data_IF_184826579274
#
_entry.id   IF_184826579274
#
_cell.length_a   1.000
_cell.length_b   1.000
_cell.length_c   1.000
_cell.angle_alpha   90.00
_cell.angle_beta   90.00
_cell.angle_gamma   90.00
#
_symmetry.space_group_name_H-M   'P 1'
#
loop_
_entity.id
_entity.type
_entity.pdbx_description
1 polymer ?
#
# COMPACT_ATOMS: atom_id res chain seq x y z
N UNK A 1 -4.73 39.67 -6.69
CA UNK A 1 -4.70 37.85 -6.61
C UNK A 1 -3.49 37.40 -6.22
N UNK A 2 -3.16 37.05 -5.56
CA UNK A 2 -2.31 35.70 -4.34
C UNK A 2 -1.68 35.19 -5.07
N UNK A 3 -0.54 34.80 -5.61
CA UNK A 3 0.05 33.25 -6.22
C UNK A 3 -0.12 32.47 -5.29
N UNK A 4 -1.13 31.35 -5.12
CA UNK A 4 -0.54 30.19 -4.31
C UNK A 4 0.50 29.40 -5.12
N UNK A 5 1.29 29.67 -4.53
CA UNK A 5 2.54 28.87 -4.96
C UNK A 5 1.89 27.25 -4.89
N UNK A 6 2.18 26.27 -5.37
CA UNK A 6 1.70 25.02 -5.37
C UNK A 6 3.05 24.65 -4.28
N UNK A 7 2.22 24.19 -3.15
CA UNK A 7 3.16 23.34 -1.96
C UNK A 7 3.93 22.03 -2.61
N UNK A 8 5.16 22.04 -2.74
CA UNK A 8 6.23 21.10 -2.90
C UNK A 8 6.35 20.51 -2.21
N UNK A 9 6.13 19.10 -2.00
CA UNK A 9 6.34 17.68 -1.10
C UNK A 9 7.27 17.22 -1.87
N UNK A 10 8.24 16.59 -1.17
CA UNK A 10 9.48 16.22 -1.46
C UNK A 10 9.84 14.50 -0.20
N UNK A 11 10.35 13.45 -1.16
CA UNK A 11 10.48 12.29 -0.64
C UNK A 11 12.01 12.68 -0.48
N UNK A 12 12.01 11.63 1.16
CA UNK A 12 13.82 11.76 1.32
C UNK A 12 14.73 11.16 0.29
N UNK A 13 14.57 10.26 -0.30
CA UNK A 13 16.01 10.08 -1.52
C UNK A 13 15.44 11.69 -2.54
N UNK A 14 14.62 12.24 -2.96
CA UNK A 14 14.57 13.23 -3.71
C UNK A 14 15.72 13.94 -3.21
N UNK A 15 15.91 14.04 -2.06
CA UNK A 15 16.47 15.48 -1.17
C UNK A 15 17.97 14.99 -0.99
N UNK A 16 17.84 13.44 -0.79
CA UNK A 16 19.56 13.05 -0.88
C UNK A 16 20.10 13.32 -2.42
N UNK A 17 19.46 13.32 -3.30
CA UNK A 17 19.41 13.01 -4.91
C UNK A 17 20.00 14.47 -5.06
N UNK A 18 19.49 15.56 -4.57
CA UNK A 18 19.12 16.86 -4.86
C UNK A 18 21.00 17.23 -4.61
N UNK A 19 21.06 17.34 -3.39
CA UNK A 19 22.12 17.50 -2.46
C UNK A 19 23.13 16.61 -2.70
N UNK A 20 22.86 15.52 -3.52
CA UNK A 20 24.71 15.01 -3.78
C UNK A 20 25.61 15.64 -4.84
N UNK A 21 25.84 16.46 -5.04
CA UNK A 21 26.05 17.30 -5.62
C UNK A 21 27.23 18.26 -4.85
N UNK A 22 26.68 18.62 -3.94
CA UNK A 22 27.58 18.69 -2.71
C UNK A 22 28.85 17.74 -2.18
N UNK A 23 28.90 16.30 -2.35
CA UNK A 23 29.60 15.75 -2.03
C UNK A 23 30.22 14.90 -3.24
N UNK A 24 29.98 15.06 -4.34
CA UNK A 24 30.24 14.05 -5.69
C UNK A 24 30.56 14.46 -6.97
N UNK A 25 30.60 14.04 -7.79
CA UNK A 25 30.90 13.95 -9.73
C UNK A 25 29.45 14.95 -10.05
N UNK A 26 29.27 15.78 -10.79
CA UNK A 26 27.94 16.60 -11.28
C UNK A 26 26.95 15.37 -12.16
N UNK A 27 27.99 14.41 -12.75
CA UNK A 27 26.92 13.54 -13.46
C UNK A 27 26.76 12.40 -12.33
N UNK A 28 27.23 11.96 -11.41
CA UNK A 28 26.81 10.90 -10.58
C UNK A 28 25.48 11.52 -9.71
N UNK A 29 25.50 13.09 -9.42
CA UNK A 29 24.16 13.35 -8.81
C UNK A 29 23.17 13.78 -9.83
N UNK A 30 23.20 13.56 -11.30
CA UNK A 30 22.26 13.67 -12.03
C UNK A 30 21.57 12.10 -12.65
N UNK A 31 22.91 10.85 -12.76
CA UNK A 31 22.23 9.81 -12.44
C UNK A 31 21.15 9.36 -11.27
N UNK A 32 21.56 9.85 -9.81
CA UNK A 32 20.92 9.76 -8.52
C UNK A 32 19.42 10.25 -8.63
N UNK A 33 19.45 11.62 -9.76
CA UNK A 33 18.42 12.17 -9.62
C UNK A 33 17.16 11.18 -10.73
N UNK A 34 18.23 10.73 -11.72
CA UNK A 34 17.39 10.38 -12.81
C UNK A 34 16.37 9.00 -11.62
N UNK A 35 17.31 8.19 -10.87
CA UNK A 35 16.22 7.26 -10.11
C UNK A 35 15.32 7.34 -9.17
N UNK A 36 15.96 8.60 -9.08
CA UNK A 36 14.65 9.20 -7.81
C UNK A 36 13.55 10.10 -8.22
N UNK A 37 13.53 10.41 -9.55
CA UNK A 37 12.62 11.36 -10.41
C UNK A 37 11.18 10.30 -10.78
N UNK A 38 11.22 9.55 -10.60
CA UNK A 38 9.76 8.44 -11.01
C UNK A 38 9.07 8.61 -9.81
N UNK A 39 9.87 8.04 -8.69
CA UNK A 39 9.11 8.18 -7.19
C UNK A 39 8.54 9.66 -6.85
N UNK A 40 9.64 10.26 -6.86
CA UNK A 40 9.60 11.67 -6.80
C UNK A 40 7.92 12.61 -7.10
N UNK A 41 7.65 12.10 -8.73
CA UNK A 41 6.39 12.92 -9.12
C UNK A 41 5.50 12.09 -8.78
N UNK A 42 5.38 10.52 -8.75
CA UNK A 42 4.25 9.97 -7.94
C UNK A 42 4.01 10.57 -5.96
N UNK A 43 5.01 10.64 -5.47
CA UNK A 43 4.71 11.83 -4.27
C UNK A 43 4.48 12.79 -4.72
N UNK A 44 4.85 13.95 -5.51
CA UNK A 44 4.17 14.98 -5.13
C UNK A 44 2.68 14.94 -5.71
N UNK A 45 2.41 14.59 -6.31
CA UNK A 45 1.37 13.72 -7.49
C UNK A 45 0.34 13.44 -5.87
N UNK A 46 0.68 12.31 -5.36
CA UNK A 46 -0.34 12.21 -4.63
C UNK A 46 -0.53 13.03 -3.33
N UNK A 47 0.37 13.75 -2.71
CA UNK A 47 0.49 14.99 -1.21
C UNK A 47 -0.29 16.18 -2.44
N UNK A 48 0.16 16.41 -3.60
CA UNK A 48 -0.73 17.66 -3.45
C UNK A 48 -2.17 17.73 -3.69
N UNK A 49 -2.65 16.35 -4.49
CA UNK A 49 -4.25 16.08 -4.58
C UNK A 49 -4.81 16.36 -3.45
N UNK A 50 -4.01 15.73 -2.11
CA UNK A 50 -4.80 15.67 -0.75
C UNK A 50 -4.61 16.68 0.21
N UNK A 51 -3.75 18.01 -0.50
CA UNK A 51 -3.42 18.74 0.51
C UNK A 51 -2.20 18.42 1.34
N UNK A 52 -1.74 17.39 1.54
CA UNK A 52 -0.48 16.87 2.70
C UNK A 52 -1.12 16.22 2.89
N UNK A 53 -2.55 15.28 3.21
CA UNK A 53 -2.71 14.31 3.87
C UNK A 53 -3.68 13.30 3.08
N UNK A 54 -3.22 12.35 2.17
CA UNK A 54 -3.27 11.46 1.75
C UNK A 54 -4.03 10.33 2.41
N UNK A 55 -4.88 10.66 3.08
CA UNK A 55 -5.21 9.29 4.57
C UNK A 55 -6.37 8.73 3.33
N UNK A 56 -5.97 7.09 3.91
CA UNK A 56 -7.15 6.48 3.31
C UNK A 56 -7.65 5.91 1.35
N UNK A 57 -6.66 7.18 1.52
CA UNK A 57 -6.41 7.21 -0.47
C UNK A 57 -5.68 5.69 -0.94
N UNK A 58 -6.31 4.71 -1.79
CA UNK A 58 -5.88 3.85 -2.95
C UNK A 58 -5.05 4.21 -3.52
N UNK A 59 -3.69 3.51 -3.44
CA UNK A 59 -2.67 3.30 -4.71
C UNK A 59 -2.44 1.82 -5.46
N UNK A 60 -2.65 1.74 -6.72
CA UNK A 60 -2.89 0.51 -7.26
C UNK A 60 -1.57 0.35 -7.40
N UNK A 61 -0.86 -0.94 -7.46
CA UNK A 61 0.56 -1.66 -8.20
C UNK A 61 0.04 -1.79 -9.51
N UNK A 62 1.18 -1.50 -10.15
CA UNK A 62 1.17 -1.48 -11.56
C UNK A 62 1.10 -2.88 -12.19
N UNK A 63 1.45 -3.71 -12.25
CA UNK A 63 1.14 -5.10 -12.46
C UNK A 63 0.62 -6.33 -12.05
N UNK A 64 0.31 -5.86 -10.78
CA UNK A 64 -1.24 -6.95 -9.73
C UNK A 64 -2.22 -6.05 -9.55
N UNK A 65 -3.44 -7.21 -9.48
CA UNK A 65 -4.47 -6.91 -8.95
C UNK A 65 -4.20 -6.22 -7.47
N UNK A 66 -3.60 -5.69 -7.20
CA UNK A 66 -3.11 -5.13 -5.73
C UNK A 66 -2.66 -3.80 -4.79
N UNK A 67 -3.35 -3.26 -4.05
CA UNK A 67 -3.64 -2.06 -3.40
C UNK A 67 -3.04 -2.32 -1.91
N UNK A 68 -2.88 -0.68 -1.67
CA UNK A 68 -2.31 -0.38 -0.28
C UNK A 68 -2.80 1.23 -0.33
N UNK A 69 -2.46 1.26 0.96
CA UNK A 69 -3.14 2.75 1.61
C UNK A 69 -2.74 3.29 2.54
N UNK A 70 -2.71 4.33 3.32
CA UNK A 70 -2.06 5.18 4.51
C UNK A 70 -3.27 5.37 5.50
N UNK A 71 -3.52 4.58 6.71
CA UNK A 71 -4.49 5.27 7.90
C UNK A 71 -3.71 4.84 9.02
N UNK A 72 -4.01 5.68 9.99
CA UNK A 72 -3.92 5.80 11.18
C UNK A 72 -3.81 4.45 11.65
N UNK A 73 -2.21 4.16 12.71
CA UNK A 73 -2.21 2.77 13.17
C UNK A 73 -3.30 2.88 14.27
N UNK A 74 -3.93 1.67 14.47
CA UNK A 74 -5.32 1.31 15.42
C UNK A 74 -4.95 0.41 17.24
N UNK A 75 -3.11 -0.25 17.30
CA UNK A 75 -3.06 -1.10 17.77
C UNK A 75 -2.23 -0.55 18.99
N UNK A 76 -1.64 0.82 19.07
CA UNK A 76 -0.42 1.30 19.43
C UNK A 76 1.18 1.01 19.43
N UNK A 77 1.03 0.24 18.00
CA UNK A 77 2.67 -0.18 17.35
C UNK A 77 3.30 0.57 16.46
N UNK A 78 2.76 1.58 16.47
CA UNK A 78 2.96 2.91 15.37
C UNK A 78 1.94 3.48 15.81
N UNK A 79 2.26 5.24 14.37
CA UNK A 79 1.40 6.10 14.82
C UNK A 79 0.49 5.74 13.27
N UNK A 80 1.20 5.59 11.99
CA UNK A 80 0.04 5.27 11.23
C UNK A 80 0.86 3.62 10.65
N UNK A 81 -0.25 3.44 9.37
CA UNK A 81 0.14 2.21 8.59
C UNK A 81 -0.41 2.14 7.50
N UNK A 82 0.73 1.42 6.72
CA UNK A 82 0.11 0.96 5.05
C UNK A 82 -0.76 -0.49 5.46
N UNK A 83 -1.84 0.27 4.86
CA UNK A 83 -2.96 -1.24 4.63
C UNK A 83 -3.05 -1.63 3.24
N UNK A 84 -2.19 -3.10 3.17
CA UNK A 84 -2.43 -3.86 1.72
C UNK A 84 -3.53 -4.96 1.30
N UNK A 85 -3.89 -4.68 -0.10
CA UNK A 85 -4.92 -6.02 0.07
C UNK A 85 -5.27 -5.64 -1.62
N UNK A 86 -5.40 -7.63 -2.01
CA UNK A 86 -6.03 -7.69 -3.59
C UNK A 86 -6.98 -8.17 -3.38
N UNK A 87 -7.76 -8.82 -4.30
CA UNK A 87 -8.97 -9.43 -5.05
C UNK A 87 -9.24 -10.27 -3.46
N UNK A 88 -9.00 -10.91 -3.26
CA UNK A 88 -8.86 -11.87 -2.10
C UNK A 88 -9.03 -11.32 -0.34
N UNK A 89 -8.54 -9.97 -0.57
CA UNK A 89 -8.67 -9.67 0.65
C UNK A 89 -7.46 -8.66 1.77
N UNK A 90 -7.63 -8.12 2.98
CA UNK A 90 -6.22 -7.36 3.42
C UNK A 90 -5.23 -9.03 3.30
N UNK A 91 -4.00 -8.52 2.84
CA UNK A 91 -2.64 -9.36 2.41
C UNK A 91 -1.42 -8.97 3.59
N UNK A 92 -2.02 -8.11 3.95
CA UNK A 92 -0.71 -7.73 4.79
C UNK A 92 -1.15 -6.05 5.12
N UNK A 93 0.02 -5.60 6.84
CA UNK A 93 0.30 -4.28 7.06
C UNK A 93 1.82 -3.84 6.90
N UNK A 94 2.37 -2.36 7.35
CA UNK A 94 3.31 -2.15 8.00
C UNK A 94 3.32 -1.22 8.76
N UNK A 95 3.41 -0.67 9.86
CA UNK A 95 3.66 0.68 11.15
C UNK A 95 4.76 1.75 10.74
N UNK A 96 4.68 2.79 10.40
CA UNK A 96 6.00 3.75 10.48
C UNK A 96 4.95 5.07 12.13
N UNK A 97 5.95 6.01 12.16
CA UNK A 97 6.43 6.79 12.77
C UNK A 97 5.31 8.40 12.51
N UNK A 98 5.46 8.28 10.85
CA UNK A 98 4.63 9.55 10.36
C UNK A 98 4.23 9.07 8.89
N UNK A 99 3.08 10.23 9.17
CA UNK A 99 2.56 10.09 7.20
C UNK A 99 3.31 10.10 6.34
N UNK A 100 4.57 10.79 5.79
CA UNK A 100 5.03 10.92 4.92
C UNK A 100 6.24 9.97 4.86
N UNK A 101 6.40 9.44 5.92
CA UNK A 101 7.14 7.71 5.47
C UNK A 101 6.28 6.77 5.24
N UNK A 102 5.25 6.73 5.83
CA UNK A 102 4.61 5.46 5.51
C UNK A 102 3.88 5.74 3.89
N UNK A 103 3.63 6.82 3.50
CA UNK A 103 3.18 7.30 2.34
C UNK A 103 4.82 7.23 1.14
N UNK A 104 5.15 7.21 1.47
CA UNK A 104 6.85 7.42 0.98
C UNK A 104 7.23 5.63 0.28
N UNK A 105 7.08 5.05 1.65
CA UNK A 105 7.09 3.72 1.70
C UNK A 105 6.22 2.99 0.78
N UNK A 106 5.01 3.24 0.60
CA UNK A 106 3.51 2.70 0.22
C UNK A 106 4.35 3.25 -1.03
N UNK A 107 4.55 4.05 -2.15
CA UNK A 107 5.28 4.61 -3.04
C UNK A 107 6.55 3.52 -3.95
N UNK A 108 7.21 3.09 -2.89
CA UNK A 108 8.48 2.48 -3.09
C UNK A 108 8.14 0.98 -3.13
N UNK A 109 7.55 0.58 -2.61
CA UNK A 109 6.97 -0.93 -3.37
C UNK A 109 6.12 -1.09 -4.44
N UNK A 110 5.85 0.24 -4.84
CA UNK A 110 5.07 -0.29 -6.08
C UNK A 110 3.70 0.55 -6.31
N UNK A 111 2.88 0.62 -5.30
CA UNK A 111 1.90 1.18 -5.56
C UNK A 111 1.68 2.87 -5.69
N UNK A 112 1.56 3.17 -6.70
CA UNK A 112 2.03 4.68 -7.59
C UNK A 112 1.47 5.05 -8.47
N UNK A 113 -0.14 4.05 -8.97
CA UNK A 113 -1.36 4.78 -9.91
C UNK A 113 -2.41 4.92 -8.60
N UNK A 114 -2.78 6.39 -8.55
CA UNK A 114 -3.74 6.31 -7.69
C UNK A 114 -5.53 5.92 -8.06
N UNK A 115 -6.12 5.31 -7.67
CA UNK A 115 -7.29 4.49 -7.61
C UNK A 115 -7.91 4.11 -6.05
N UNK A 116 -8.85 5.84 -6.30
CA UNK A 116 -9.40 5.96 -4.94
C UNK A 116 -10.49 5.49 -5.00
N UNK A 117 -11.48 4.91 -4.15
CA UNK A 117 -12.62 4.05 -3.71
C UNK A 117 -12.05 2.80 -4.22
N UNK A 118 -11.17 2.24 -5.00
CA UNK A 118 -10.57 0.71 -5.24
C UNK A 118 -11.21 -0.38 -3.73
N UNK A 119 -10.85 -0.03 -2.76
CA UNK A 119 -11.46 -0.64 -1.77
C UNK A 119 -13.00 -1.13 -1.80
N UNK A 120 -13.88 0.10 -1.91
CA UNK A 120 -15.07 -0.25 -1.62
C UNK A 120 -15.47 -1.31 -3.08
N UNK A 121 -15.12 -0.90 -4.39
CA UNK A 121 -15.24 -1.75 -5.39
C UNK A 121 -14.88 -2.79 -5.52
N UNK A 122 -13.63 -3.90 -4.85
CA UNK A 122 -12.84 -4.90 -4.49
C UNK A 122 -13.85 -5.67 -3.34
N UNK A 123 -14.10 -4.96 -2.20
CA UNK A 123 -14.46 -5.36 -0.86
C UNK A 123 -15.94 -5.70 -1.31
N UNK A 124 -16.62 -5.38 -2.38
CA UNK A 124 -18.31 -5.64 -3.25
C UNK A 124 -18.29 -7.02 -3.56
N UNK A 125 -16.65 -7.27 -3.91
CA UNK A 125 -17.32 -8.75 -4.94
C UNK A 125 -17.35 -10.22 -4.12
N UNK A 126 -17.95 -11.48 -4.73
CA UNK A 126 -18.10 -12.53 -4.64
C UNK A 126 -16.43 -13.14 -4.32
N UNK A 127 -15.57 -12.63 -4.97
CA UNK A 127 -14.04 -13.38 -4.78
C UNK A 127 -13.52 -13.01 -3.46
N UNK A 128 -13.95 -11.09 -2.87
CA UNK A 128 -13.50 -11.22 -1.72
C UNK A 128 -13.87 -11.52 -0.52
N UNK A 129 -15.65 -11.85 -0.52
CA UNK A 129 -16.16 -12.32 0.51
C UNK A 129 -15.61 -13.80 1.31
N UNK A 130 -15.55 -14.61 -0.47
CA UNK A 130 -14.62 -16.08 -0.29
C UNK A 130 -13.65 -15.56 0.29
N UNK A 131 -12.23 -15.05 -0.02
CA UNK A 131 -11.25 -14.66 0.40
C UNK A 131 -11.12 -14.42 1.66
N UNK A 132 -11.79 -13.98 2.24
CA UNK A 132 -12.29 -12.91 3.72
C UNK A 132 -12.46 -14.19 4.55
N UNK A 133 -13.00 -15.37 3.69
CA UNK A 133 -13.81 -16.35 4.79
C UNK A 133 -12.12 -17.61 4.86
N UNK A 134 -11.51 -17.89 3.78
CA UNK A 134 -10.55 -18.53 4.11
C UNK A 134 -9.49 -17.72 4.50
N UNK A 135 -9.65 -16.72 4.44
CA UNK A 135 -8.21 -15.73 5.36
C UNK A 135 -8.68 -16.06 7.36
N UNK A 136 -10.03 -16.13 7.66
CA UNK A 136 -10.37 -16.72 8.76
C UNK A 136 -10.40 -18.00 9.74
N UNK A 137 -10.31 -18.95 8.46
CA UNK A 137 -9.71 -20.39 8.68
C UNK A 137 -8.52 -20.29 9.15
N UNK A 138 -7.57 -19.94 8.51
CA UNK A 138 -5.96 -19.71 8.39
C UNK A 138 -5.97 -19.02 9.90
N UNK A 139 -6.76 -17.89 9.74
CA UNK A 139 -6.07 -16.86 11.08
C UNK A 139 -6.90 -17.75 12.65
N UNK A 140 -7.82 -18.63 12.09
CA UNK A 140 -8.10 -19.59 13.64
C UNK A 140 -7.00 -20.73 13.65
N UNK A 141 -6.45 -20.98 12.74
CA UNK A 141 -5.20 -22.30 13.27
C UNK A 141 -3.86 -21.33 13.79
N UNK A 142 -4.05 -19.82 13.17
CA UNK A 142 -2.66 -19.12 13.56
C UNK A 142 -3.05 -18.89 15.49
N UNK A 143 -4.19 -18.69 15.83
CA UNK A 143 -4.53 -18.89 16.97
C UNK A 143 -4.60 -19.91 17.88
N UNK A 144 -4.84 -21.12 17.41
CA UNK A 144 -4.44 -22.71 18.12
C UNK A 144 -6.07 -22.81 17.95
N UNK A 145 -6.83 -22.22 17.68
CA UNK A 145 -8.36 -22.48 17.82
C UNK A 145 -8.46 -23.84 17.07
N UNK A 146 -8.19 -24.57 15.96
CA UNK A 146 -8.01 -25.15 14.98
C UNK A 146 -6.61 -25.94 14.69
N UNK A 147 -6.36 -27.23 14.43
CA UNK A 147 -4.96 -27.36 14.11
C UNK A 147 -4.82 -27.18 12.55
N UNK A 148 -3.40 -27.70 11.95
CA UNK A 148 -3.23 -27.73 10.91
C UNK A 148 -4.14 -28.19 9.41
N UNK A 149 -4.56 -29.82 10.33
CA UNK A 149 -4.54 -30.89 9.93
C UNK A 149 -6.69 -30.18 9.50
N UNK A 150 -7.02 -29.80 10.53
CA UNK A 150 -8.68 -29.41 10.69
C UNK A 150 -8.71 -27.89 9.35
N UNK A 151 -7.82 -27.17 9.47
CA UNK A 151 -7.21 -26.26 8.42
C UNK A 151 -7.42 -26.31 7.04
N UNK A 152 -6.54 -27.65 6.47
CA UNK A 152 -6.43 -28.32 5.41
C UNK A 152 -7.99 -28.64 4.94
N UNK A 153 -8.85 -29.31 5.81
CA UNK A 153 -9.67 -30.19 5.25
C UNK A 153 -10.94 -28.47 5.30
N UNK A 154 -11.49 -27.84 6.12
CA UNK A 154 -11.87 -27.03 6.33
C UNK A 154 -11.63 -26.18 4.73
N UNK A 155 -10.53 -26.00 4.19
CA UNK A 155 -10.24 -25.06 3.35
C UNK A 155 -10.31 -26.11 1.89
N UNK A 156 -10.39 -27.14 1.93
CA UNK A 156 -10.39 -28.49 0.68
C UNK A 156 -11.89 -28.02 0.71
N UNK A 157 -12.85 -28.26 2.07
CA UNK A 157 -14.58 -28.20 1.86
C UNK A 157 -15.06 -26.74 0.98
N UNK A 158 -14.18 -25.79 1.21
CA UNK A 158 -14.42 -24.80 0.92
C UNK A 158 -14.41 -24.36 -0.83
N UNK A 159 -13.06 -25.13 -1.08
CA UNK A 159 -12.93 -25.27 -2.42
C UNK A 159 -13.94 -25.81 -3.24
N UNK A 160 -14.17 -27.38 -2.69
CA UNK A 160 -15.18 -28.04 -3.30
C UNK A 160 -16.37 -27.77 -3.76
N UNK A 161 -16.94 -26.93 -2.80
CA UNK A 161 -18.24 -26.45 -2.82
C UNK A 161 -18.49 -25.38 -3.77
N UNK A 162 -17.24 -23.70 -4.15
CA UNK A 162 -17.27 -23.21 -4.84
C UNK A 162 -17.02 -24.06 -6.20
N UNK A 163 -16.49 -24.96 -6.31
CA UNK A 163 -16.46 -25.84 -7.61
C UNK A 163 -17.90 -26.59 -8.00
N UNK A 164 -18.94 -26.56 -7.09
CA UNK A 164 -20.31 -27.73 -7.42
C UNK A 164 -20.98 -26.13 -7.59
N UNK A 165 -20.65 -25.06 -7.29
CA UNK A 165 -21.84 -23.91 -7.39
C UNK A 165 -21.61 -23.44 -8.58
N UNK A 166 -20.49 -23.53 -9.15
CA UNK A 166 -20.03 -22.48 -10.75
C UNK A 166 -20.53 -23.05 -12.22
#
# INVERSE_FOLDING_TARGET
>A
MNQVHPQRYRTTTWERARVAHLRGRPDFARHLRGIARPMQISYQRLMQAYNGEPVGVECRERERDAWAFVVPEMSGSGRWRIQRFDLDGFVGHMCFDTLAIAVENMLQEGYRILDAGALDRVAATNRWAKGIKRAAVVQRCQEGLITYAQMLDELRRMQEEATAGS
#
